data_IF_681226688472
#
_entry.id   IF_681226688472
#
_cell.length_a   1.000
_cell.length_b   1.000
_cell.length_c   1.000
_cell.angle_alpha   90.00
_cell.angle_beta   90.00
_cell.angle_gamma   90.00
#
_symmetry.space_group_name_H-M   'P 1'
#
loop_
_entity.id
_entity.type
_entity.pdbx_description
1 polymer ?
#
# COMPACT_ATOMS: atom_id res chain seq x y z
N UNK A 1 -17.62 -1.39 21.65
CA UNK A 1 -17.26 -1.41 20.09
C UNK A 1 -16.26 0.17 20.02
N UNK A 2 -16.50 0.86 20.37
CA UNK A 2 -15.91 2.19 20.59
C UNK A 2 -14.54 2.46 21.45
N UNK A 3 -14.42 1.66 22.28
CA UNK A 3 -13.54 1.73 23.42
C UNK A 3 -12.59 0.19 22.93
N UNK A 4 -12.93 -0.75 22.44
CA UNK A 4 -12.61 -1.73 22.03
C UNK A 4 -11.93 -1.55 20.37
N UNK A 5 -12.39 -0.45 20.16
CA UNK A 5 -11.71 -0.09 18.54
C UNK A 5 -10.13 0.91 18.96
N UNK A 6 -11.00 2.10 19.99
CA UNK A 6 -9.68 2.80 20.57
C UNK A 6 -8.47 1.74 20.72
N UNK A 7 -8.95 1.19 21.91
CA UNK A 7 -7.95 0.19 22.41
C UNK A 7 -6.86 -0.77 21.37
N UNK A 8 -7.48 -1.04 20.30
CA UNK A 8 -6.88 -1.86 19.35
C UNK A 8 -6.42 -0.88 18.48
N UNK A 9 -6.31 0.09 18.20
CA UNK A 9 -5.50 1.04 17.37
C UNK A 9 -4.96 2.06 17.67
N UNK A 10 -4.77 2.34 19.08
CA UNK A 10 -3.89 3.18 19.82
C UNK A 10 -3.43 2.78 20.87
N UNK A 11 -3.71 1.60 21.91
CA UNK A 11 -3.35 0.83 22.57
C UNK A 11 -2.38 -0.29 22.57
N UNK A 12 -2.95 -1.22 21.91
CA UNK A 12 -2.50 -2.54 21.29
C UNK A 12 -1.78 -2.42 20.14
N UNK A 13 -1.99 -1.99 19.36
CA UNK A 13 -1.22 -1.92 18.08
C UNK A 13 0.31 -0.90 17.79
N UNK A 14 0.27 0.42 18.78
CA UNK A 14 1.59 0.62 19.11
C UNK A 14 2.36 0.25 20.15
N UNK A 15 1.44 -0.51 21.30
CA UNK A 15 2.46 -1.55 22.15
C UNK A 15 2.73 -2.74 21.76
N UNK A 16 2.08 -3.55 21.04
CA UNK A 16 2.71 -4.56 20.16
C UNK A 16 3.89 -4.43 19.04
N UNK A 17 3.45 -3.07 18.32
CA UNK A 17 4.79 -2.95 17.79
C UNK A 17 6.31 -2.48 18.75
N UNK A 18 6.18 -1.85 19.13
CA UNK A 18 7.85 -1.40 19.99
C UNK A 18 7.93 -2.51 20.63
N UNK A 19 6.98 -3.38 21.50
CA UNK A 19 7.42 -4.51 22.59
C UNK A 19 8.13 -5.75 21.46
N UNK A 20 7.59 -5.93 20.52
CA UNK A 20 8.33 -7.20 19.64
C UNK A 20 9.71 -6.33 19.13
N UNK A 21 9.68 -4.96 18.69
CA UNK A 21 10.51 -4.55 18.20
C UNK A 21 11.54 -4.37 18.96
N UNK A 22 11.41 -3.88 20.27
CA UNK A 22 12.82 -4.06 21.19
C UNK A 22 12.75 -5.44 22.00
N UNK A 23 12.32 -6.59 21.25
CA UNK A 23 12.71 -7.81 22.32
C UNK A 23 13.75 -8.47 21.52
N UNK A 24 14.90 -8.61 22.67
CA UNK A 24 16.07 -9.28 22.18
C UNK A 24 16.59 -10.33 23.00
N UNK A 25 16.32 -11.70 22.60
CA UNK A 25 16.80 -12.78 23.47
C UNK A 25 18.14 -12.98 24.52
N UNK A 26 18.79 -11.75 24.49
CA UNK A 26 19.68 -11.43 25.21
C UNK A 26 19.45 -10.44 26.22
N UNK A 27 18.82 -10.03 26.52
CA UNK A 27 18.27 -8.99 27.45
C UNK A 27 17.75 -9.10 28.79
N UNK A 28 18.68 -9.34 29.69
CA UNK A 28 17.69 -9.60 31.12
C UNK A 28 17.25 -8.74 31.69
N UNK A 29 16.05 -7.91 31.19
CA UNK A 29 14.98 -7.37 32.10
C UNK A 29 14.33 -6.89 30.75
N UNK A 30 12.75 -8.01 30.73
CA UNK A 30 11.58 -7.52 30.33
C UNK A 30 11.12 -6.06 30.54
N UNK A 31 10.97 -5.29 31.78
CA UNK A 31 10.44 -4.18 32.43
C UNK A 31 11.25 -2.72 31.54
N UNK A 32 12.44 -3.02 30.99
CA UNK A 32 12.66 -1.81 30.04
C UNK A 32 12.17 -1.96 28.99
N UNK A 33 11.64 -3.28 28.20
CA UNK A 33 10.73 -3.30 27.26
C UNK A 33 9.36 -2.74 26.87
N UNK A 34 8.77 -3.06 28.30
CA UNK A 34 7.63 -3.07 28.75
C UNK A 34 7.30 -1.31 29.01
N UNK A 35 8.67 -0.66 29.78
CA UNK A 35 8.54 0.70 30.04
C UNK A 35 8.53 1.53 28.84
N UNK A 36 9.57 1.31 27.88
CA UNK A 36 9.85 1.76 26.05
C UNK A 36 8.70 1.83 25.50
N UNK A 37 7.87 0.61 24.90
CA UNK A 37 6.67 0.77 24.87
C UNK A 37 5.65 0.76 25.68
N UNK A 38 5.54 1.28 26.64
CA UNK A 38 4.48 2.12 27.30
C UNK A 38 4.40 3.39 27.18
N UNK A 39 6.00 4.23 26.76
CA UNK A 39 5.51 5.43 27.13
C UNK A 39 5.80 5.89 25.56
N UNK A 40 6.23 5.04 24.01
CA UNK A 40 5.08 5.21 22.60
C UNK A 40 3.88 5.22 23.09
N UNK A 41 3.14 4.28 23.95
CA UNK A 41 1.67 4.18 24.01
C UNK A 41 1.28 5.98 24.33
N UNK A 42 1.76 6.01 25.37
CA UNK A 42 1.53 6.98 26.21
C UNK A 42 1.63 7.85 25.43
N UNK A 43 2.58 8.29 24.49
CA UNK A 43 3.11 9.82 23.66
C UNK A 43 2.09 9.46 22.58
N UNK A 44 1.74 8.34 21.81
CA UNK A 44 0.59 8.64 20.69
C UNK A 44 -0.83 8.80 21.15
N UNK A 45 -1.18 8.00 22.32
CA UNK A 45 -2.63 8.37 22.90
C UNK A 45 -2.45 10.07 23.26
N UNK A 46 -1.71 10.50 24.01
CA UNK A 46 -1.39 11.75 24.13
C UNK A 46 -1.54 13.02 22.84
N UNK A 47 -0.56 12.70 21.99
CA UNK A 47 -0.85 12.94 20.57
C UNK A 47 -2.30 13.16 20.25
N UNK A 48 -2.61 12.07 20.18
CA UNK A 48 -4.45 12.01 19.57
C UNK A 48 -5.40 12.38 20.69
N UNK A 49 -5.19 12.16 22.16
CA UNK A 49 -6.15 13.25 22.75
C UNK A 49 -5.95 14.53 22.43
N UNK A 50 -4.35 15.16 22.26
CA UNK A 50 -4.45 16.26 22.30
C UNK A 50 -4.78 17.19 20.71
N UNK A 51 -4.82 16.22 19.63
CA UNK A 51 -5.70 16.62 18.34
C UNK A 51 -6.96 16.49 18.46
N UNK A 52 -7.44 15.62 19.19
CA UNK A 52 -9.18 14.92 19.73
C UNK A 52 -9.63 16.56 20.06
N UNK A 53 -8.65 16.66 21.44
CA UNK A 53 -9.12 17.70 22.06
C UNK A 53 -8.81 19.12 21.57
N UNK A 54 -8.04 19.84 20.67
CA UNK A 54 -7.93 20.41 19.69
C UNK A 54 -9.15 20.54 18.42
N UNK A 55 -9.29 19.87 18.17
CA UNK A 55 -10.75 19.20 17.02
C UNK A 55 -11.96 19.40 18.01
N UNK A 56 -11.81 18.91 19.48
CA UNK A 56 -13.20 19.57 20.33
C UNK A 56 -13.11 20.86 20.39
N UNK A 57 -11.71 21.31 20.67
CA UNK A 57 -11.86 22.86 21.51
C UNK A 57 -12.36 23.78 20.32
N UNK A 58 -11.84 23.91 19.03
CA UNK A 58 -12.11 24.26 18.16
C UNK A 58 -13.30 24.13 17.27
N UNK A 59 -13.80 23.00 17.42
CA UNK A 59 -15.13 22.38 17.01
C UNK A 59 -16.30 23.03 17.47
N UNK A 60 -16.28 23.84 18.76
CA UNK A 60 -17.58 24.42 19.29
C UNK A 60 -18.52 25.53 18.27
N UNK A 61 -19.48 24.92 18.04
CA UNK A 61 -20.29 25.32 16.90
C UNK A 61 -20.82 26.98 17.11
N UNK A 62 -20.50 27.69 16.63
CA UNK A 62 -21.39 29.10 16.66
C UNK A 62 -22.27 29.22 15.35
N UNK A 63 -23.42 28.71 15.36
CA UNK A 63 -24.43 28.89 14.41
C UNK A 63 -25.40 30.00 14.72
N UNK A 64 -25.37 31.12 14.14
CA UNK A 64 -26.06 32.91 14.12
C UNK A 64 -27.54 32.66 13.65
N UNK A 65 -27.87 31.66 14.04
CA UNK A 65 -29.24 31.58 12.98
C UNK A 65 -30.01 30.82 13.88
N UNK A 66 -29.69 29.53 14.57
CA UNK A 66 -30.68 28.97 15.12
C UNK A 66 -29.43 28.40 16.84
N UNK A 67 -30.19 29.21 18.23
CA UNK A 67 -29.72 28.89 19.59
C UNK A 67 -29.41 27.79 19.98
N UNK A 68 -29.87 26.78 19.39
CA UNK A 68 -29.50 24.93 19.47
C UNK A 68 -28.14 24.56 19.02
N UNK A 69 -27.68 24.12 20.51
CA UNK A 69 -26.31 24.24 20.52
C UNK A 69 -26.45 22.24 20.28
N UNK A 70 -26.68 21.46 19.08
CA UNK A 70 -26.78 20.51 18.68
C UNK A 70 -25.48 19.41 18.93
N UNK A 71 -25.49 18.93 20.10
CA UNK A 71 -24.60 18.05 20.76
C UNK A 71 -24.50 17.12 19.84
N UNK A 72 -23.24 16.64 19.29
CA UNK A 72 -22.72 16.17 18.13
C UNK A 72 -22.14 14.92 18.99
N UNK A 73 -23.01 13.71 18.86
CA UNK A 73 -22.60 12.84 19.74
C UNK A 73 -20.53 12.14 20.08
N UNK A 74 -19.95 12.20 20.51
CA UNK A 74 -18.80 12.07 20.96
C UNK A 74 -18.03 10.75 19.88
N UNK A 75 -18.93 9.53 19.73
CA UNK A 75 -18.72 8.66 18.56
C UNK A 75 -18.28 10.00 17.15
N UNK A 76 -18.77 10.65 16.52
CA UNK A 76 -18.72 11.44 15.67
C UNK A 76 -17.32 11.90 15.20
N UNK A 77 -17.19 12.13 16.41
CA UNK A 77 -15.94 13.32 17.00
C UNK A 77 -14.71 12.12 16.96
N UNK A 78 -14.23 11.01 17.15
CA UNK A 78 -13.58 10.10 17.14
C UNK A 78 -13.31 9.47 15.84
N UNK A 79 -14.45 9.22 14.72
CA UNK A 79 -14.82 8.96 13.28
C UNK A 79 -13.98 9.90 12.56
N UNK A 80 -14.24 11.05 12.82
CA UNK A 80 -13.77 12.49 12.10
C UNK A 80 -12.08 12.72 12.27
N UNK A 81 -11.67 12.23 13.72
CA UNK A 81 -10.64 12.30 13.83
C UNK A 81 -9.51 11.08 13.06
N UNK A 82 -9.98 10.16 13.29
CA UNK A 82 -9.30 9.20 12.94
C UNK A 82 -9.22 8.82 11.60
N UNK A 83 -10.32 9.71 10.70
CA UNK A 83 -10.51 9.71 9.16
C UNK A 83 -9.83 10.87 8.97
N UNK A 84 -9.63 11.94 9.43
CA UNK A 84 -8.03 13.13 9.55
C UNK A 84 -6.67 12.40 9.25
N UNK A 85 -6.43 11.32 10.60
CA UNK A 85 -5.30 10.90 10.61
C UNK A 85 -5.18 9.96 9.44
N UNK A 86 -6.36 8.90 9.31
CA UNK A 86 -5.91 8.09 8.27
C UNK A 86 -5.87 8.82 6.75
N UNK A 87 -6.45 10.44 6.91
CA UNK A 87 -5.71 10.14 5.29
C UNK A 87 -4.35 10.88 5.51
N UNK A 88 -3.78 11.32 6.01
CA UNK A 88 -2.56 11.55 6.24
C UNK A 88 -1.68 10.24 5.36
N UNK A 89 -1.84 9.09 5.66
CA UNK A 89 -1.20 7.88 4.90
C UNK A 89 -1.93 7.39 3.53
N UNK A 90 -3.30 7.68 3.32
CA UNK A 90 -4.36 7.44 2.65
C UNK A 90 -3.63 8.18 1.53
N UNK A 91 -3.20 9.67 1.21
CA UNK A 91 -3.05 10.56 0.30
C UNK A 91 -1.61 9.83 -0.49
N UNK A 92 -1.16 9.84 0.24
CA UNK A 92 0.45 9.16 -0.07
C UNK A 92 0.64 7.61 -0.97
N UNK A 93 -0.62 6.56 0.17
CA UNK A 93 0.20 5.06 -0.28
C UNK A 93 -1.26 4.97 -1.50
N UNK A 94 -2.37 5.21 -1.54
CA UNK A 94 -3.42 5.75 -2.32
C UNK A 94 -3.09 6.34 -3.54
N UNK A 95 -2.00 7.81 -3.63
CA UNK A 95 -1.79 8.00 -4.85
C UNK A 95 -0.99 7.45 -5.33
N UNK A 96 -0.01 6.89 -4.70
CA UNK A 96 1.35 5.72 -5.80
C UNK A 96 0.39 4.77 -6.21
N UNK A 97 -0.26 4.28 -5.33
CA UNK A 97 -1.22 2.69 -5.49
C UNK A 97 -1.89 2.69 -6.86
N UNK A 98 -2.63 4.19 -6.85
CA UNK A 98 -3.41 4.82 -8.18
C UNK A 98 -2.97 4.74 -9.62
N UNK A 99 -1.68 4.90 -9.52
CA UNK A 99 -0.89 4.49 -10.63
C UNK A 99 0.02 3.35 -10.96
N UNK A 100 0.43 2.77 -9.59
CA UNK A 100 1.43 2.02 -9.55
C UNK A 100 0.30 0.22 -10.22
N UNK A 101 -0.42 0.22 -9.87
CA UNK A 101 -1.89 -1.06 -10.15
C UNK A 101 -2.10 -1.40 -11.69
N UNK A 102 -2.06 -0.12 -12.37
CA UNK A 102 -2.53 -0.68 -14.02
C UNK A 102 -1.14 -0.49 -14.96
N UNK A 103 -0.34 0.07 -14.29
CA UNK A 103 1.42 0.17 -14.70
C UNK A 103 2.19 -0.96 -14.60
N UNK A 104 1.71 -1.90 -13.07
CA UNK A 104 2.13 -3.00 -13.00
C UNK A 104 1.60 -3.91 -13.93
N UNK A 105 0.40 -4.09 -13.68
CA UNK A 105 -0.38 -5.29 -14.99
C UNK A 105 -0.04 -5.31 -15.66
N UNK A 106 0.23 -4.10 -16.59
CA UNK A 106 1.12 -3.97 -17.97
C UNK A 106 2.39 -4.39 -18.35
N UNK A 107 3.81 -3.89 -17.18
CA UNK A 107 4.46 -4.61 -17.14
C UNK A 107 4.86 -5.79 -16.70
N UNK A 108 4.02 -6.74 -15.66
CA UNK A 108 3.78 -7.86 -15.50
C UNK A 108 2.96 -8.51 -16.97
N UNK A 109 2.75 -8.53 -17.63
CA UNK A 109 2.09 -8.82 -19.21
C UNK A 109 3.30 -8.69 -20.37
N UNK A 110 3.44 -7.36 -20.34
CA UNK A 110 5.05 -7.01 -21.26
C UNK A 110 6.04 -8.01 -21.06
N UNK A 111 6.55 -7.92 -19.55
CA UNK A 111 7.69 -8.67 -18.72
C UNK A 111 7.66 -10.47 -18.94
N UNK A 112 6.36 -10.71 -18.97
CA UNK A 112 6.04 -12.74 -19.22
C UNK A 112 7.08 -13.57 -19.26
N UNK A 113 7.57 -14.00 -18.66
CA UNK A 113 8.22 -15.83 -19.54
C UNK A 113 7.63 -16.22 -20.63
N UNK A 114 8.21 -16.22 -21.61
CA UNK A 114 7.96 -17.07 -23.07
C UNK A 114 8.13 -18.68 -22.44
N UNK A 115 7.13 -19.42 -22.89
CA UNK A 115 7.68 -20.86 -22.52
C UNK A 115 8.71 -21.41 -23.92
N UNK A 116 10.04 -22.28 -23.18
CA UNK A 116 10.95 -22.86 -23.90
C UNK A 116 10.95 -23.56 -24.45
N UNK A 117 11.65 -24.16 -25.44
CA UNK A 117 11.44 -25.81 -25.91
C UNK A 117 12.67 -26.48 -25.24
N UNK A 118 12.35 -27.66 -25.19
CA UNK A 118 13.31 -28.55 -24.52
C UNK A 118 15.06 -28.72 -25.53
N UNK A 119 15.04 -28.56 -26.38
CA UNK A 119 16.68 -28.35 -26.86
C UNK A 119 17.40 -26.60 -26.43
N UNK A 120 16.28 -25.45 -26.72
CA UNK A 120 17.12 -24.42 -26.39
C UNK A 120 16.98 -24.18 -24.98
N UNK A 121 15.82 -24.80 -24.05
CA UNK A 121 16.52 -25.32 -22.93
C UNK A 121 18.04 -26.02 -22.67
N UNK A 122 18.06 -26.96 -22.97
CA UNK A 122 19.66 -27.70 -23.14
C UNK A 122 21.01 -26.76 -23.54
N UNK A 123 20.39 -25.90 -24.29
CA UNK A 123 21.84 -25.22 -24.99
C UNK A 123 21.74 -23.63 -23.62
N UNK A 124 20.40 -23.36 -23.14
CA UNK A 124 20.42 -22.28 -22.45
C UNK A 124 21.21 -22.61 -21.23
N UNK A 125 21.13 -24.10 -20.86
CA UNK A 125 21.81 -24.49 -19.43
C UNK A 125 23.56 -24.87 -19.78
N UNK A 126 23.63 -25.18 -20.81
CA UNK A 126 25.27 -25.34 -21.35
C UNK A 126 25.75 -24.02 -21.16
N UNK A 127 25.23 -22.84 -21.75
CA UNK A 127 25.88 -21.22 -21.70
C UNK A 127 25.96 -21.16 -20.03
N UNK A 128 24.95 -21.12 -19.08
CA UNK A 128 25.12 -20.82 -17.43
C UNK A 128 26.10 -21.70 -17.04
N UNK A 129 26.08 -22.80 -17.59
CA UNK A 129 27.34 -24.12 -16.92
C UNK A 129 28.78 -22.89 -17.26
N UNK A 130 28.98 -22.66 -18.27
CA UNK A 130 30.28 -22.14 -18.56
C UNK A 130 30.31 -20.92 -18.05
N UNK A 131 29.37 -19.91 -17.88
CA UNK A 131 29.15 -18.54 -17.28
C UNK A 131 29.24 -18.90 -15.72
N UNK A 132 28.80 -19.79 -14.84
CA UNK A 132 29.10 -19.97 -13.63
C UNK A 132 30.36 -20.39 -13.46
N UNK A 133 31.16 -21.94 -14.22
CA UNK A 133 32.25 -21.80 -14.24
C UNK A 133 33.04 -20.83 -14.50
N UNK A 134 33.26 -19.41 -14.88
CA UNK A 134 33.87 -18.72 -15.22
C UNK A 134 33.78 -17.48 -14.01
N UNK A 135 32.53 -17.28 -13.10
CA UNK A 135 32.40 -17.00 -12.05
C UNK A 135 33.26 -17.98 -11.13
N UNK A 136 33.44 -18.54 -10.82
CA UNK A 136 33.55 -19.82 -9.60
C UNK A 136 35.20 -19.39 -9.85
N UNK A 137 35.50 -20.12 -11.11
CA UNK A 137 37.13 -19.09 -11.20
C UNK A 137 37.60 -18.01 -11.01
N UNK A 138 36.97 -17.01 -11.15
CA UNK A 138 36.73 -15.37 -10.77
C UNK A 138 36.41 -15.57 -9.10
N UNK A 139 35.72 -16.13 -8.74
CA UNK A 139 35.85 -15.73 -7.05
C UNK A 139 37.01 -16.29 -6.67
N UNK A 140 37.47 -17.89 -7.17
CA UNK A 140 38.49 -18.48 -6.56
C UNK A 140 39.82 -17.64 -6.51
N UNK A 141 40.30 -16.85 -7.83
CA UNK A 141 41.03 -15.39 -7.93
C UNK A 141 40.75 -14.47 -6.48
N UNK A 142 39.77 -13.88 -6.23
CA UNK A 142 39.47 -13.20 -5.73
C UNK A 142 39.71 -13.65 -4.42
N UNK A 143 39.10 -14.58 -3.73
CA UNK A 143 39.49 -15.31 -2.27
C UNK A 143 40.96 -15.34 -1.90
N UNK A 144 41.65 -15.60 -3.46
CA UNK A 144 42.86 -15.73 -3.26
C UNK A 144 43.97 -14.75 -2.99
N UNK A 145 43.53 -13.55 -3.76
CA UNK A 145 43.51 -11.98 -3.62
C UNK A 145 43.12 -11.56 -1.79
N UNK A 146 42.17 -11.74 -1.45
CA UNK A 146 41.62 -11.41 -0.12
C UNK A 146 42.48 -12.37 1.16
N UNK A 147 42.67 -14.03 0.95
CA UNK A 147 43.41 -14.39 2.33
C UNK A 147 42.13 -14.68 2.73
N UNK A 148 43.20 -14.81 4.45
CA UNK A 148 42.57 -15.10 5.38
C UNK A 148 42.34 -13.38 6.24
N UNK A 149 43.10 -12.24 5.70
CA UNK A 149 42.84 -11.11 6.26
C UNK A 149 41.42 -10.58 5.54
N UNK A 150 41.28 -9.22 6.13
CA UNK A 150 40.34 -8.20 6.06
C UNK A 150 40.52 -7.27 4.51
N UNK A 151 39.21 -7.74 3.76
CA UNK A 151 39.24 -6.98 2.38
C UNK A 151 39.67 -5.49 2.54
N UNK A 152 40.05 -5.18 1.44
CA UNK A 152 40.55 -3.82 0.80
C UNK A 152 39.42 -3.24 0.37
N UNK A 153 39.12 -1.76 0.26
CA UNK A 153 38.03 -0.91 -0.06
C UNK A 153 37.83 -1.50 -1.69
N UNK A 154 39.11 -1.52 -2.36
CA UNK A 154 38.70 -2.25 -3.79
C UNK A 154 38.00 -3.18 -3.95
N UNK A 155 38.72 -4.86 -3.26
CA UNK A 155 38.32 -5.93 -3.42
C UNK A 155 36.75 -6.13 -2.35
N UNK A 156 36.21 -5.09 -1.58
CA UNK A 156 35.07 -4.71 -1.30
C UNK A 156 34.35 -4.60 -2.76
N UNK A 157 34.48 -3.80 -3.43
CA UNK A 157 34.21 -3.31 -4.31
C UNK A 157 33.82 -4.40 -5.44
N UNK A 158 34.66 -5.44 -5.70
CA UNK A 158 35.12 -6.64 -6.72
C UNK A 158 34.05 -7.66 -5.79
N UNK A 159 34.20 -7.65 -4.58
CA UNK A 159 33.14 -8.64 -4.14
C UNK A 159 31.73 -8.61 -3.98
N UNK A 160 31.23 -6.77 -4.24
CA UNK A 160 29.53 -6.66 -4.50
C UNK A 160 29.35 -6.85 -6.05
N UNK A 161 30.57 -6.80 -6.84
CA UNK A 161 30.16 -6.49 -8.19
C UNK A 161 29.71 -8.18 -8.74
N UNK A 162 30.92 -9.30 -7.85
CA UNK A 162 30.87 -10.61 -8.07
C UNK A 162 29.80 -10.88 -7.51
N UNK A 163 29.46 -10.93 -6.04
CA UNK A 163 27.52 -10.84 -5.71
C UNK A 163 26.47 -10.59 -6.79
N UNK A 164 26.91 -9.31 -7.59
CA UNK A 164 25.83 -9.24 -8.46
C UNK A 164 25.88 -9.83 -9.90
N UNK A 165 27.17 -10.11 -9.92
CA UNK A 165 26.81 -11.03 -11.25
C UNK A 165 26.28 -12.58 -10.83
N UNK A 166 26.79 -13.12 -9.47
CA UNK A 166 26.03 -14.53 -9.57
C UNK A 166 24.95 -14.30 -9.11
N UNK A 167 23.75 -13.18 -8.41
CA UNK A 167 22.54 -13.16 -8.40
C UNK A 167 22.12 -12.61 -9.63
N UNK A 168 22.64 -12.12 -10.58
CA UNK A 168 21.68 -12.09 -12.27
C UNK A 168 22.00 -14.00 -12.73
N UNK A 169 23.06 -14.27 -12.53
CA UNK A 169 23.13 -15.68 -13.22
C UNK A 169 22.20 -16.37 -12.67
N UNK A 170 22.09 -16.34 -11.13
CA UNK A 170 20.65 -17.17 -10.48
C UNK A 170 19.92 -16.56 -10.97
N UNK A 171 19.29 -15.51 -11.02
CA UNK A 171 17.95 -15.22 -11.28
C UNK A 171 17.66 -15.49 -12.99
N UNK A 172 18.67 -15.56 -13.97
CA UNK A 172 18.53 -16.61 -15.34
C UNK A 172 18.49 -17.80 -14.88
N UNK A 173 19.28 -18.12 -14.24
CA UNK A 173 19.22 -19.54 -14.16
C UNK A 173 17.49 -20.23 -13.61
N UNK A 174 16.52 -19.67 -12.36
CA UNK A 174 15.16 -19.42 -11.76
C UNK A 174 14.27 -19.40 -13.35
N UNK A 175 14.79 -17.66 -14.30
CA UNK A 175 14.01 -17.48 -15.14
C UNK A 175 13.55 -18.21 -16.18
N UNK A 176 14.45 -19.26 -16.23
CA UNK A 176 15.03 -20.19 -17.44
C UNK A 176 13.85 -21.71 -17.24
N UNK A 177 13.87 -21.97 -15.43
CA UNK A 177 13.12 -23.26 -15.46
C UNK A 177 12.30 -22.94 -15.19
N UNK A 178 11.49 -21.57 -14.88
CA UNK A 178 10.15 -21.36 -14.95
C UNK A 178 9.53 -21.51 -16.07
N UNK A 179 10.40 -20.60 -16.63
CA UNK A 179 10.03 -21.00 -18.71
C UNK A 179 9.76 -22.14 -19.17
N UNK A 180 10.55 -23.57 -18.33
CA UNK A 180 10.52 -24.74 -19.08
C UNK A 180 9.41 -25.27 -18.79
N UNK A 181 9.51 -24.96 -17.10
CA UNK A 181 8.18 -25.76 -16.48
C UNK A 181 6.74 -24.87 -16.54
N UNK A 182 6.48 -24.15 -17.67
CA UNK A 182 5.55 -23.06 -17.21
C UNK A 182 4.15 -23.74 -17.79
N UNK A 183 3.06 -23.94 -16.61
CA UNK A 183 1.67 -24.97 -17.28
C UNK A 183 0.62 -23.81 -17.82
N UNK A 184 0.29 -24.74 -18.78
CA UNK A 184 -1.18 -23.48 -19.57
C UNK A 184 -2.04 -22.71 -18.45
N UNK A 185 -2.20 -23.29 -17.16
CA UNK A 185 -2.27 -22.79 -16.23
C UNK A 185 -1.72 -21.27 -15.74
N UNK A 186 -0.42 -21.23 -16.01
CA UNK A 186 0.19 -20.33 -15.79
C UNK A 186 -0.36 -18.76 -16.74
N UNK A 187 0.11 -19.41 -18.10
CA UNK A 187 -0.38 -18.76 -19.05
C UNK A 187 -1.93 -17.84 -19.50
N UNK A 188 -2.89 -18.78 -18.49
CA UNK A 188 -4.13 -18.24 -17.99
C UNK A 188 -4.38 -17.21 -17.51
N UNK A 189 -3.86 -17.11 -16.01
CA UNK A 189 -3.91 -16.40 -15.16
C UNK A 189 -2.55 -15.09 -15.69
N UNK A 190 -1.85 -15.20 -16.32
CA UNK A 190 -1.16 -14.01 -16.87
C UNK A 190 -2.55 -13.26 -17.59
N UNK A 191 -3.37 -14.01 -18.60
CA UNK A 191 -4.20 -13.07 -19.47
C UNK A 191 -5.15 -12.51 -18.37
N UNK A 192 -5.92 -13.32 -17.60
CA UNK A 192 -6.84 -13.05 -16.24
C UNK A 192 -6.22 -11.44 -15.81
N UNK A 193 -5.00 -11.85 -15.10
CA UNK A 193 -4.52 -10.58 -14.60
C UNK A 193 -4.15 -9.16 -15.46
N UNK A 194 -3.95 -9.76 -17.05
CA UNK A 194 -3.89 -8.34 -17.74
C UNK A 194 -5.43 -8.09 -18.30
N UNK A 195 -6.41 -8.97 -18.00
CA UNK A 195 -7.42 -8.39 -18.29
C UNK A 195 -8.04 -7.35 -17.30
N UNK A 196 -7.79 -7.62 -15.73
CA UNK A 196 -8.36 -7.30 -14.36
C UNK A 196 -7.40 -6.22 -14.58
N UNK A 197 -6.26 -5.92 -14.93
CA UNK A 197 -5.41 -4.74 -15.01
C UNK A 197 -6.44 -3.40 -15.96
N UNK A 198 -6.99 -3.93 -17.33
CA UNK A 198 -7.64 -3.18 -18.14
C UNK A 198 -8.59 -2.48 -17.44
N UNK A 199 -9.78 -3.60 -16.45
CA UNK A 199 -10.39 -3.54 -15.80
C UNK A 199 -10.30 -2.32 -14.40
N UNK A 200 -8.95 -3.01 -13.93
CA UNK A 200 -8.46 -1.56 -13.12
C UNK A 200 -8.40 -0.04 -13.28
N UNK A 201 -7.97 -0.48 -14.32
CA UNK A 201 -7.14 0.61 -15.37
C UNK A 201 -8.29 1.97 -15.39
N UNK A 202 -9.74 1.20 -16.05
CA UNK A 202 -10.56 1.80 -16.33
C UNK A 202 -10.93 2.44 -14.92
N UNK A 203 -11.20 1.84 -13.89
CA UNK A 203 -11.95 2.44 -12.65
C UNK A 203 -10.61 3.39 -12.25
N UNK A 204 -9.09 3.13 -12.20
CA UNK A 204 -8.73 4.17 -12.02
C UNK A 204 -8.70 5.97 -13.12
N UNK A 205 -8.80 5.54 -14.22
CA UNK A 205 -9.46 6.89 -14.94
C UNK A 205 -10.91 7.76 -14.09
N UNK A 206 -11.50 6.69 -14.03
CA UNK A 206 -13.02 7.20 -13.44
C UNK A 206 -12.97 7.95 -12.00
N UNK A 207 -12.10 7.11 -11.28
CA UNK A 207 -11.77 7.75 -9.97
C UNK A 207 -10.73 9.39 -10.07
N UNK A 208 -9.91 9.23 -10.82
CA UNK A 208 -9.05 10.35 -11.20
C UNK A 208 -10.09 11.49 -11.87
N UNK A 209 -10.63 10.84 -12.82
CA UNK A 209 -11.81 11.98 -13.42
C UNK A 209 -12.92 12.52 -12.23
N UNK A 210 -13.34 11.20 -11.47
CA UNK A 210 -14.38 12.18 -10.64
C UNK A 210 -14.12 13.18 -9.49
N UNK A 211 -12.68 12.72 -9.29
CA UNK A 211 -11.71 13.70 -8.41
C UNK A 211 -11.41 14.84 -9.02
N UNK A 212 -11.17 14.96 -10.33
CA UNK A 212 -10.91 16.14 -10.69
C UNK A 212 -12.26 17.24 -10.87
N UNK A 213 -13.35 16.29 -11.45
CA UNK A 213 -14.19 17.13 -11.95
C UNK A 213 -15.10 17.30 -10.83
N UNK A 214 -15.05 16.81 -9.80
CA UNK A 214 -15.90 16.74 -8.27
C UNK A 214 -14.98 18.18 -7.40
N UNK A 215 -13.66 17.83 -7.42
CA UNK A 215 -12.77 18.82 -6.42
C UNK A 215 -12.48 20.08 -7.30
N UNK A 216 -11.48 20.10 -8.75
CA UNK A 216 -11.37 21.64 -9.18
C UNK A 216 -12.95 22.13 -9.95
N UNK A 217 -13.74 21.36 -10.38
CA UNK A 217 -14.85 22.47 -11.06
C UNK A 217 -16.18 22.74 -10.70
N UNK A 218 -16.47 21.88 -9.47
CA UNK A 218 -17.65 21.45 -8.77
C UNK A 218 -18.64 21.10 -9.50
N UNK A 219 -18.63 20.59 -10.69
CA UNK A 219 -20.34 20.79 -11.36
C UNK A 219 -20.43 19.37 -11.57
N UNK A 220 -19.79 18.23 -11.90
CA UNK A 220 -20.37 16.74 -12.26
C UNK A 220 -19.58 15.90 -11.51
N UNK A 221 -20.53 15.06 -10.07
CA UNK A 221 -20.61 13.89 -9.82
C UNK A 221 -20.41 12.72 -10.56
N UNK A 222 -19.54 12.37 -11.43
CA UNK A 222 -19.36 11.47 -12.39
C UNK A 222 -19.97 10.07 -12.02
N UNK A 223 -19.56 9.71 -11.33
CA UNK A 223 -19.10 8.19 -10.69
C UNK A 223 -20.77 8.40 -9.74
N UNK A 224 -21.07 8.96 -8.96
CA UNK A 224 -22.56 9.26 -8.29
C UNK A 224 -23.45 8.91 -8.91
N UNK A 225 -23.22 9.64 -10.52
CA UNK A 225 -24.97 9.76 -11.29
C UNK A 225 -24.74 8.37 -12.40
N UNK A 226 -23.40 7.79 -12.54
CA UNK A 226 -23.83 6.56 -13.05
C UNK A 226 -24.21 5.23 -11.68
N UNK A 227 -23.64 5.23 -10.87
CA UNK A 227 -24.18 4.24 -9.72
C UNK A 227 -25.85 4.47 -9.23
N UNK A 228 -26.22 5.96 -9.77
CA UNK A 228 -27.70 6.59 -9.27
C UNK A 228 -28.89 6.01 -10.53
N UNK A 229 -27.92 5.68 -11.72
CA UNK A 229 -28.87 5.46 -13.05
C UNK A 229 -28.80 3.94 -13.18
N UNK A 230 -27.41 3.02 -12.56
CA UNK A 230 -27.44 1.90 -12.53
C UNK A 230 -28.63 1.15 -11.24
N UNK A 231 -28.36 2.22 -10.08
CA UNK A 231 -29.15 1.51 -9.07
C UNK A 231 -30.86 1.83 -9.47
N UNK A 232 -30.94 2.41 -10.21
CA UNK A 232 -32.80 2.90 -11.00
C UNK A 232 -33.13 1.41 -11.75
N UNK A 233 -31.86 0.90 -12.46
CA UNK A 233 -32.24 -0.15 -13.54
C UNK A 233 -32.00 -1.58 -12.67
N UNK A 234 -30.59 -1.51 -11.73
CA UNK A 234 -30.48 -2.70 -11.48
C UNK A 234 -30.04 -2.62 -9.93
N UNK A 235 -30.78 -2.58 -9.20
CA UNK A 235 -30.43 -2.24 -7.15
C UNK A 235 -29.13 -2.97 -6.75
N UNK A 236 -29.25 -4.27 -7.24
CA UNK A 236 -28.17 -5.18 -6.81
C UNK A 236 -26.69 -4.90 -7.69
N UNK A 237 -26.69 -4.55 -8.74
CA UNK A 237 -25.55 -4.22 -9.22
C UNK A 237 -24.62 -3.03 -8.93
N UNK A 238 -26.05 -1.87 -8.94
CA UNK A 238 -25.34 -0.52 -8.36
C UNK A 238 -24.57 -0.90 -6.84
N UNK A 239 -24.97 -1.78 -5.82
CA UNK A 239 -24.37 -2.11 -4.56
C UNK A 239 -23.15 -2.74 -4.84
N UNK A 240 -23.04 -3.44 -5.96
CA UNK A 240 -21.53 -4.51 -6.20
C UNK A 240 -20.38 -3.65 -6.27
N UNK A 241 -21.26 -2.51 -7.53
CA UNK A 241 -20.16 -1.34 -8.14
C UNK A 241 -19.43 -0.89 -7.30
N UNK A 242 -20.21 -0.20 -5.98
CA UNK A 242 -20.10 0.98 -5.06
C UNK A 242 -18.69 0.23 -4.10
N UNK A 243 -19.46 -0.99 -4.34
CA UNK A 243 -18.28 -2.59 -3.03
C UNK A 243 -17.19 -2.23 -3.84
N UNK A 244 -17.35 -2.34 -4.87
CA UNK A 244 -15.90 -2.79 -5.94
C UNK A 244 -15.02 -1.58 -6.07
N UNK A 245 -15.55 -0.36 -6.08
CA UNK A 245 -14.65 1.01 -6.29
C UNK A 245 -14.08 1.25 -4.64
N UNK A 246 -14.65 1.38 -3.91
CA UNK A 246 -14.47 1.16 -2.16
C UNK A 246 -13.04 -0.14 -1.86
N UNK A 247 -13.49 -1.45 -2.38
CA UNK A 247 -12.12 -2.41 -2.16
C UNK A 247 -10.58 -1.74 -3.18
N UNK A 248 -11.45 -1.56 -4.41
CA UNK A 248 -10.21 -0.96 -5.34
C UNK A 248 -9.52 -0.08 -4.87
N UNK A 249 -10.06 1.02 -3.94
CA UNK A 249 -9.78 1.98 -3.37
C UNK A 249 -8.13 1.65 -1.86
N UNK A 250 -8.85 0.30 -1.43
CA UNK A 250 -8.36 -0.03 -0.04
C UNK A 250 -7.07 -1.31 -1.37
N UNK A 251 -7.35 -1.46 -2.20
CA UNK A 251 -6.34 -2.28 -3.37
C UNK A 251 -5.10 -1.60 -3.38
N UNK A 252 -5.26 -0.18 -3.97
CA UNK A 252 -4.26 0.59 -4.23
C UNK A 252 -3.79 1.21 -3.20
N UNK A 253 -4.15 1.48 -2.04
CA UNK A 253 -3.17 1.58 -0.86
C UNK A 253 -2.60 0.27 0.09
N UNK A 254 -2.44 -1.04 -0.35
CA UNK A 254 -1.85 -2.21 -0.35
C UNK A 254 -0.73 -2.08 -1.24
N UNK A 255 -1.23 -1.59 -2.39
CA UNK A 255 0.43 -1.84 -3.07
C UNK A 255 1.10 -0.31 -2.98
N UNK A 256 0.38 0.38 -3.20
CA UNK A 256 1.16 1.67 -3.08
C UNK A 256 2.13 1.39 -1.72
N UNK A 257 1.29 1.38 -0.64
CA UNK A 257 2.10 0.63 0.87
C UNK A 257 3.43 -0.05 0.62
N UNK A 258 3.29 -1.47 0.02
CA UNK A 258 4.05 -2.09 -0.86
C UNK A 258 5.36 -1.35 -1.90
N UNK A 259 5.01 -0.24 -2.60
CA UNK A 259 5.86 0.20 -3.48
C UNK A 259 6.84 1.31 -2.55
N UNK A 260 5.52 2.54 -1.59
CA UNK A 260 6.60 3.45 -0.82
C UNK A 260 7.42 2.50 0.29
N UNK A 261 7.32 1.72 1.15
CA UNK A 261 7.67 1.29 1.83
C UNK A 261 9.47 0.96 1.75
N UNK A 262 9.91 0.71 0.45
CA UNK A 262 11.45 0.04 -0.13
C UNK A 262 11.90 1.39 0.43
N UNK A 263 11.31 2.67 0.35
CA UNK A 263 12.30 3.87 -0.43
C UNK A 263 11.95 4.80 0.24
N UNK A 264 10.79 5.21 1.10
CA UNK A 264 10.40 6.50 1.64
C UNK A 264 11.72 6.76 2.95
N UNK A 265 12.50 7.83 2.79
CA UNK A 265 13.14 8.51 4.13
C UNK A 265 12.46 8.97 5.39
N UNK A 266 11.01 9.19 5.33
CA UNK A 266 10.40 10.46 6.13
C UNK A 266 10.09 9.31 7.16
N UNK A 267 9.16 7.86 7.02
CA UNK A 267 8.61 7.42 7.81
C UNK A 267 9.23 6.11 7.36
N UNK A 268 10.13 5.13 8.75
CA UNK A 268 10.73 3.65 8.83
C UNK A 268 9.36 2.97 8.23
N UNK A 269 8.73 2.46 7.04
CA UNK A 269 7.41 1.76 6.90
C UNK A 269 8.06 0.73 6.62
N UNK A 270 7.86 -0.63 7.70
CA UNK A 270 8.29 -1.70 7.44
C UNK A 270 7.78 -2.61 5.96
N UNK A 271 9.15 -2.90 4.98
CA UNK A 271 8.45 -3.31 3.88
C UNK A 271 7.67 -4.49 3.66
N UNK A 272 6.64 -5.11 2.95
CA UNK A 272 5.32 -5.93 3.11
C UNK A 272 5.94 -6.71 1.96
N UNK A 273 6.94 -8.00 2.68
CA UNK A 273 7.01 -9.23 1.10
C UNK A 273 5.84 -10.64 1.63
N UNK A 274 5.60 -10.95 0.45
CA UNK A 274 4.84 -12.25 0.46
C UNK A 274 5.70 -12.97 1.43
N UNK A 275 5.19 -13.93 2.34
CA UNK A 275 5.41 -15.10 3.26
C UNK A 275 6.98 -14.65 3.75
N UNK A 276 7.57 -13.35 3.84
CA UNK A 276 8.85 -12.84 4.36
C UNK A 276 8.43 -11.86 5.29
N UNK A 277 7.17 -11.26 5.81
CA UNK A 277 7.07 -10.25 6.46
C UNK A 277 7.04 -10.53 8.09
N UNK A 278 7.86 -10.09 8.93
CA UNK A 278 8.29 -9.93 10.27
C UNK A 278 6.84 -9.76 10.85
N UNK A 279 6.32 -10.14 11.67
CA UNK A 279 5.60 -10.14 12.37
C UNK A 279 5.03 -8.82 13.08
N UNK A 280 6.02 -7.83 13.11
CA UNK A 280 5.79 -6.58 13.83
C UNK A 280 5.10 -5.76 12.68
N UNK A 281 5.94 -6.28 11.67
CA UNK A 281 5.72 -5.43 10.25
C UNK A 281 4.49 -5.14 10.31
N UNK A 282 4.14 -6.53 9.88
CA UNK A 282 3.03 -6.84 9.41
C UNK A 282 1.32 -6.23 10.22
N UNK A 283 1.88 -6.12 11.64
CA UNK A 283 1.19 -5.46 12.46
C UNK A 283 0.67 -3.80 12.31
N UNK A 284 2.20 -3.24 12.09
CA UNK A 284 2.30 -1.99 11.79
C UNK A 284 1.61 -2.07 10.63
N UNK A 285 1.98 -2.57 9.26
CA UNK A 285 0.89 -2.12 8.07
C UNK A 285 -0.57 -2.32 8.46
N UNK A 286 -0.58 -3.43 9.20
CA UNK A 286 -2.21 -3.36 9.72
C UNK A 286 -2.83 -2.31 10.08
N UNK A 287 -2.56 -2.18 10.87
CA UNK A 287 -2.97 -0.69 11.50
C UNK A 287 -2.57 0.88 10.54
N UNK A 288 -1.81 0.94 9.80
CA UNK A 288 -2.05 1.78 8.76
C UNK A 288 -2.94 2.26 7.99
N UNK A 289 -3.20 0.42 7.26
CA UNK A 289 -4.31 0.31 6.57
C UNK A 289 -5.88 0.53 6.89
N UNK A 290 -5.63 -0.07 8.74
CA UNK A 290 -7.18 0.16 9.11
C UNK A 290 -7.35 1.96 9.70
N UNK A 291 -6.09 2.51 9.80
CA UNK A 291 -6.40 3.94 9.75
C UNK A 291 -6.71 4.36 8.14
N UNK A 292 -5.84 3.90 7.49
CA UNK A 292 -6.66 4.31 5.84
C UNK A 292 -7.72 3.94 5.23
N UNK A 293 -8.56 2.63 5.81
CA UNK A 293 -10.14 2.79 5.67
C UNK A 293 -11.14 3.39 5.54
N UNK A 294 -10.87 4.37 7.26
CA UNK A 294 -11.58 5.22 7.30
C UNK A 294 -11.15 6.58 6.46
N UNK A 295 -10.29 6.96 5.79
CA UNK A 295 -10.02 8.10 4.82
C UNK A 295 -10.93 7.64 3.45
N UNK A 296 -10.99 6.04 3.05
CA UNK A 296 -11.32 5.83 2.00
C UNK A 296 -13.02 5.41 2.03
N UNK A 297 -13.43 5.37 3.72
CA UNK A 297 -15.02 5.69 3.74
C UNK A 297 -15.14 7.02 3.76
N UNK A 298 -14.87 7.84 3.96
CA UNK A 298 -14.66 9.31 3.53
C UNK A 298 -14.75 9.74 2.60
N UNK A 299 -13.89 9.27 1.68
CA UNK A 299 -13.69 9.59 0.30
C UNK A 299 -15.01 9.32 -0.43
N UNK A 300 -15.38 8.05 -0.41
CA UNK A 300 -16.52 7.30 -0.98
C UNK A 300 -17.64 7.70 -0.48
N UNK A 301 -18.28 7.89 0.93
CA UNK A 301 -19.24 9.13 1.44
C UNK A 301 -19.60 10.46 0.44
N UNK A 302 -18.08 10.79 0.47
CA UNK A 302 -17.59 12.60 -0.01
C UNK A 302 -18.21 11.98 -1.66
N UNK A 303 -17.87 10.90 -2.44
CA UNK A 303 -18.12 10.87 -4.02
C UNK A 303 -19.16 10.30 -4.13
N UNK A 304 -19.57 9.58 -3.53
CA UNK A 304 -21.17 9.54 -3.69
C UNK A 304 -22.41 9.47 -2.68
N UNK A 305 -22.46 11.27 -2.94
CA UNK A 305 -23.22 11.18 -1.97
C UNK A 305 -24.99 11.72 -1.88
N UNK A 306 -25.14 11.28 -3.23
CA UNK A 306 -26.51 10.52 -3.42
C UNK A 306 -27.16 9.84 -3.22
N UNK A 307 -25.97 8.37 -3.68
CA UNK A 307 -26.67 7.34 -3.54
C UNK A 307 -26.24 6.90 -2.36
N UNK A 308 -24.84 7.24 -1.40
CA UNK A 308 -25.17 6.98 -0.04
C UNK A 308 -25.98 7.76 0.95
N UNK A 309 -26.80 8.80 0.43
CA UNK A 309 -27.02 9.57 1.52
C UNK A 309 -27.95 9.07 2.39
N UNK A 310 -28.85 7.73 2.30
CA UNK A 310 -29.37 7.01 3.21
C UNK A 310 -28.22 6.32 4.61
N UNK A 311 -26.96 6.64 4.37
CA UNK A 311 -26.55 6.00 4.92
C UNK A 311 -25.86 6.48 6.29
N UNK A 312 -25.73 6.28 7.07
CA UNK A 312 -25.05 6.50 9.10
C UNK A 312 -23.91 7.37 8.29
N UNK A 313 -23.11 6.91 7.46
CA UNK A 313 -21.18 7.54 6.94
C UNK A 313 -21.95 8.89 6.23
N UNK A 314 -22.80 8.58 5.57
CA UNK A 314 -23.15 10.02 4.62
C UNK A 314 -23.48 11.25 6.01
N UNK A 315 -24.50 11.00 6.42
CA UNK A 315 -24.58 11.88 7.59
C UNK A 315 -23.49 12.63 8.69
N UNK A 316 -22.06 11.63 8.95
CA UNK A 316 -21.18 11.70 9.30
C UNK A 316 -20.65 12.77 8.67
N UNK A 317 -19.85 12.24 7.91
CA UNK A 317 -18.84 12.52 6.70
C UNK A 317 -19.58 14.16 5.89
N UNK A 318 -20.84 14.02 5.87
CA UNK A 318 -21.06 15.01 4.22
C UNK A 318 -21.99 15.73 5.50
N UNK A 319 -22.90 15.77 5.94
CA UNK A 319 -23.16 16.56 6.81
C UNK A 319 -22.41 17.01 8.07
N UNK A 320 -22.12 16.19 8.91
CA UNK A 320 -21.53 16.88 10.29
C UNK A 320 -20.26 17.30 9.65
N UNK A 321 -19.03 16.44 9.90
CA UNK A 321 -17.59 16.82 9.00
C UNK A 321 -17.25 18.62 8.30
N UNK A 322 -18.56 19.11 7.25
CA UNK A 322 -17.79 20.10 6.82
C UNK A 322 -18.80 21.58 7.77
N UNK A 323 -19.69 21.17 8.97
CA UNK A 323 -19.80 21.67 10.10
C UNK A 323 -18.62 22.10 10.97
N UNK A 324 -17.64 21.09 11.11
CA UNK A 324 -16.44 20.93 12.05
C UNK A 324 -15.78 22.02 11.21
N UNK A 325 -14.89 23.17 12.19
CA UNK A 325 -13.98 24.09 11.73
C UNK A 325 -12.91 23.34 11.62
N UNK A 326 -11.91 23.48 10.52
CA UNK A 326 -10.42 22.92 10.44
C UNK A 326 -11.01 21.66 9.69
N UNK A 327 -11.92 20.55 10.20
CA UNK A 327 -11.49 19.57 9.14
C UNK A 327 -11.93 19.05 7.97
N UNK A 328 -13.01 20.50 7.50
CA UNK A 328 -13.85 20.74 6.27
C UNK A 328 -12.04 20.96 4.99
N UNK A 329 -11.35 21.71 6.02
CA UNK A 329 -9.78 22.23 4.80
C UNK A 329 -8.74 21.21 5.21
N UNK A 330 -8.82 20.41 6.27
CA UNK A 330 -8.07 19.47 5.86
C UNK A 330 -8.80 18.11 4.88
N UNK A 331 -9.81 17.71 4.78
CA UNK A 331 -10.88 16.70 3.88
C UNK A 331 -11.09 17.38 2.93
N UNK A 332 -10.90 18.80 1.79
CA UNK A 332 -10.59 19.19 0.84
C UNK A 332 -9.47 19.17 0.40
N UNK A 333 -8.20 19.90 1.46
CA UNK A 333 -6.86 19.89 0.26
C UNK A 333 -6.29 18.39 0.66
N UNK A 334 -7.05 17.53 1.47
CA UNK A 334 -6.37 16.37 1.44
C UNK A 334 -6.54 15.19 -0.28
N UNK A 335 -7.52 15.66 -0.55
CA UNK A 335 -8.10 15.14 -1.78
C UNK A 335 -7.16 15.54 -2.87
N UNK A 336 -6.79 17.13 -2.82
CA UNK A 336 -5.85 17.39 -4.16
C UNK A 336 -4.21 16.84 -3.64
N UNK A 337 -4.24 16.72 -2.28
CA UNK A 337 -3.23 16.22 -2.14
C UNK A 337 -2.55 14.60 -2.40
N UNK A 338 -3.64 14.08 -2.79
CA UNK A 338 -3.99 12.47 -3.13
C UNK A 338 -3.77 12.64 -4.89
N UNK A 339 -4.63 13.61 -5.61
CA UNK A 339 -4.69 13.67 -6.82
C UNK A 339 -2.60 14.34 -7.53
N UNK A 340 -2.22 15.09 -6.71
CA UNK A 340 -0.77 15.51 -6.85
C UNK A 340 -0.07 14.40 -6.78
N UNK A 341 -0.06 13.76 -5.37
CA UNK A 341 0.91 12.51 -5.03
C UNK A 341 0.59 11.26 -6.56
N UNK A 342 -0.77 11.03 -6.81
CA UNK A 342 -0.89 10.43 -8.11
C UNK A 342 -0.11 11.10 -9.49
N UNK A 343 -0.18 12.09 -9.70
CA UNK A 343 0.38 13.02 -11.25
C UNK A 343 2.32 12.39 -10.71
N UNK A 344 2.54 13.35 -9.45
CA UNK A 344 3.95 13.11 -9.28
C UNK A 344 4.78 11.76 -8.93
N UNK A 345 3.94 10.17 -9.06
CA UNK A 345 3.90 8.87 -9.15
C UNK A 345 4.23 8.47 -10.39
N UNK A 346 3.37 8.66 -11.35
CA UNK A 346 3.37 8.53 -12.92
C UNK A 346 4.95 8.28 -13.66
N UNK A 347 5.68 9.79 -13.45
CA UNK A 347 7.25 9.40 -14.04
C UNK A 347 7.99 8.69 -12.93
N UNK A 348 7.80 9.10 -11.82
CA UNK A 348 8.45 8.54 -10.91
C UNK A 348 8.30 6.62 -11.37
N UNK A 349 7.47 6.15 -11.53
CA UNK A 349 7.47 4.69 -12.30
C UNK A 349 7.55 4.45 -13.04
N UNK A 350 7.53 5.76 -13.77
CA UNK A 350 7.60 4.87 -15.60
C UNK A 350 9.44 4.88 -15.58
N UNK A 351 10.02 5.71 -14.93
CA UNK A 351 11.30 5.98 -14.98
C UNK A 351 12.39 4.99 -14.77
N UNK A 352 11.92 4.26 -13.76
CA UNK A 352 12.47 3.10 -12.95
C UNK A 352 11.63 1.88 -13.25
N UNK A 353 11.02 1.26 -14.59
CA UNK A 353 10.43 0.19 -14.41
C UNK A 353 11.45 -1.34 -14.09
N UNK A 354 12.55 -1.73 -13.70
CA UNK A 354 13.11 -2.40 -12.90
C UNK A 354 12.70 -2.66 -11.60
N UNK A 355 12.08 -1.40 -11.06
CA UNK A 355 11.39 -1.72 -9.48
C UNK A 355 10.14 -2.39 -9.21
N UNK A 356 9.49 -2.22 -10.50
CA UNK A 356 8.24 -2.90 -10.56
C UNK A 356 8.15 -4.52 -10.81
N UNK A 357 9.26 -5.21 -11.75
CA UNK A 357 9.35 -6.44 -11.95
C UNK A 357 9.86 -7.58 -10.72
N UNK A 358 10.35 -6.66 -10.14
CA UNK A 358 11.22 -7.77 -8.46
C UNK A 358 9.66 -7.61 -7.22
N UNK A 359 8.80 -6.86 -7.54
CA UNK A 359 7.33 -7.54 -6.67
C UNK A 359 6.64 -8.67 -7.77
N UNK A 360 6.53 -9.00 -8.57
CA UNK A 360 6.23 -10.28 -9.81
C UNK A 360 6.65 -11.31 -9.38
N UNK A 361 8.01 -11.09 -9.42
CA UNK A 361 8.98 -12.93 -9.37
C UNK A 361 8.39 -13.31 -8.00
N UNK A 362 8.72 -12.25 -6.63
CA UNK A 362 8.54 -12.74 -5.50
C UNK A 362 7.34 -13.55 -5.40
N UNK A 363 5.71 -13.31 -6.21
CA UNK A 363 4.72 -13.60 -6.11
C UNK A 363 4.78 -14.87 -7.04
N UNK A 364 5.16 -15.22 -7.59
CA UNK A 364 5.29 -16.22 -8.77
C UNK A 364 6.52 -17.88 -8.28
N UNK A 365 7.22 -17.38 -7.75
CA UNK A 365 8.41 -17.88 -6.95
C UNK A 365 7.13 -18.99 -5.77
N UNK A 366 6.55 -18.05 -5.18
CA UNK A 366 6.09 -18.47 -4.43
C UNK A 366 4.87 -20.00 -4.63
N UNK A 367 4.67 -20.02 -5.12
CA UNK A 367 3.05 -20.35 -5.96
C UNK A 367 3.33 -22.07 -6.61
N UNK A 368 5.19 -22.28 -6.98
CA UNK A 368 5.34 -23.52 -7.49
C UNK A 368 5.82 -24.61 -6.39
N UNK A 369 5.46 -24.32 -5.25
CA UNK A 369 5.97 -24.97 -3.97
C UNK A 369 5.15 -25.43 -3.40
N UNK A 370 3.92 -25.56 -4.03
CA UNK A 370 2.81 -25.85 -3.08
C UNK A 370 1.96 -27.22 -4.09
N UNK A 371 2.88 -27.78 -5.08
CA UNK A 371 2.26 -28.91 -5.95
C UNK A 371 3.02 -29.80 -5.69
N UNK A 372 4.01 -30.51 -4.92
CA UNK A 372 5.26 -31.96 -4.51
C UNK A 372 4.12 -32.57 -3.52
#
# INVERSE_FOLDING_TARGET
MLVSAYSLLFVGGPFTFVFYESWSPTQNSVWTQVRLSLAVVVGVNVAFAAAFGALWLWGVHHDPKDDILTRVPPFVYFVVTISSFGWCFFFIFAGVGLAAVPLRAVAAFVNRPHPIKKAEYELARVKLRMEVQSLLDAGRRLDAQVGTGRPNHKQRQQMLLFRRSVRDVERQSERNEAAYHLSGAYILRCYMEAALGVVNGVVTVLWILHIFLSSTLNVFPLMDRMVCFLNRLLPMLATLIYAYCAMYLMWCTIVGCRSVSRRMLILPVYPLRVRGTMLNALLFNSLLLLCSAFAVLHLCAVSFSTYAASTFMHNVFVVTLPQMFGAKYVSQGLQYALLAVFVLSVPWLTVFPRRMTDAVSDEDDDQDDGLV
#
